data_IF_732756136669
#
_entry.id   IF_732756136669
#
_cell.length_a   1.000
_cell.length_b   1.000
_cell.length_c   1.000
_cell.angle_alpha   90.00
_cell.angle_beta   90.00
_cell.angle_gamma   90.00
#
_symmetry.space_group_name_H-M   'P 1'
#
loop_
_entity.id
_entity.type
_entity.pdbx_description
1 polymer ?
#
# COMPACT_ATOMS: atom_id res chain seq x y z
N UNK A 1 -14.27 10.58 16.14
CA UNK A 1 -13.65 10.73 14.03
C UNK A 1 -12.19 10.74 14.42
N UNK A 2 -11.30 9.51 14.17
CA UNK A 2 -9.82 9.39 14.03
C UNK A 2 -9.34 10.34 13.08
N UNK A 3 -8.20 11.02 13.55
CA UNK A 3 -7.40 12.38 12.98
C UNK A 3 -6.74 11.62 11.92
N UNK A 4 -6.01 10.56 12.01
CA UNK A 4 -5.71 9.55 11.11
C UNK A 4 -5.74 7.97 11.58
N UNK A 5 -6.01 7.69 9.86
CA UNK A 5 -6.02 6.41 9.70
C UNK A 5 -4.50 5.70 9.19
N UNK A 6 -4.43 4.74 10.06
CA UNK A 6 -2.62 3.58 9.95
C UNK A 6 -3.25 2.73 8.53
N UNK A 7 -2.32 2.16 7.51
CA UNK A 7 -2.64 1.17 7.19
C UNK A 7 -1.30 1.04 6.65
N UNK A 8 -0.80 -0.57 7.21
CA UNK A 8 0.70 -1.24 7.41
C UNK A 8 0.62 -1.74 5.48
N UNK A 9 1.79 -1.49 5.19
CA UNK A 9 1.94 -1.80 3.52
C UNK A 9 2.38 -3.32 3.41
N UNK A 10 2.00 -3.73 2.39
CA UNK A 10 1.56 -4.84 1.92
C UNK A 10 3.01 -5.07 0.85
N UNK A 11 4.14 -5.90 1.42
CA UNK A 11 5.43 -5.89 0.26
C UNK A 11 4.80 -6.92 -0.79
N UNK A 12 5.60 -6.99 -1.81
CA UNK A 12 5.23 -8.07 -3.29
C UNK A 12 6.60 -8.58 -3.62
N UNK A 13 6.92 -9.74 -3.41
CA UNK A 13 7.71 -10.48 -3.79
C UNK A 13 8.04 -9.93 -5.51
N UNK A 14 9.62 -10.04 -5.83
CA UNK A 14 9.74 -9.71 -7.45
C UNK A 14 11.12 -10.44 -7.64
N UNK A 15 11.60 -10.98 -8.89
CA UNK A 15 12.81 -11.27 -9.28
C UNK A 15 13.50 -10.12 -9.20
N UNK A 16 13.33 -8.67 -9.52
CA UNK A 16 13.92 -7.65 -9.56
C UNK A 16 13.88 -7.16 -8.24
N UNK A 17 13.48 -7.72 -7.19
CA UNK A 17 13.33 -7.56 -5.48
C UNK A 17 14.65 -7.33 -4.69
N UNK A 18 14.98 -6.95 -3.83
CA UNK A 18 16.01 -6.78 -3.31
C UNK A 18 15.40 -6.28 -1.24
N UNK A 19 16.00 -5.81 -0.88
CA UNK A 19 16.44 -5.74 0.84
C UNK A 19 16.56 -4.38 0.95
N UNK A 20 16.22 -3.46 -0.12
CA UNK A 20 16.28 -1.61 0.22
C UNK A 20 15.02 -1.12 0.53
N UNK A 21 13.92 -1.91 0.65
CA UNK A 21 12.82 -1.15 0.89
C UNK A 21 13.08 -0.92 2.56
N UNK A 22 13.94 -2.18 3.53
CA UNK A 22 14.34 -1.96 4.85
C UNK A 22 15.36 0.05 5.34
N UNK A 23 15.92 0.18 4.16
CA UNK A 23 16.18 1.63 4.40
C UNK A 23 15.42 2.55 3.99
N UNK A 24 14.17 2.40 3.77
CA UNK A 24 13.29 3.72 3.89
C UNK A 24 12.33 3.05 5.62
N UNK A 25 13.17 2.77 6.36
CA UNK A 25 12.63 2.17 7.24
C UNK A 25 11.06 1.38 7.93
N UNK A 26 11.29 0.55 6.58
CA UNK A 26 9.79 -0.47 6.62
C UNK A 26 10.71 -1.78 7.14
N UNK A 27 9.66 -2.19 7.65
CA UNK A 27 10.16 -3.97 8.66
C UNK A 27 9.89 -4.74 7.44
N UNK A 28 10.71 -5.39 6.60
CA UNK A 28 10.07 -6.83 6.17
C UNK A 28 9.89 -8.29 6.44
N UNK A 29 8.54 -8.86 6.26
CA UNK A 29 7.95 -9.87 7.33
C UNK A 29 9.02 -10.83 6.84
N UNK A 30 9.55 -11.42 6.25
CA UNK A 30 10.67 -12.65 6.15
C UNK A 30 11.85 -11.92 5.51
N UNK A 31 12.92 -13.15 4.84
CA UNK A 31 14.57 -12.88 4.64
C UNK A 31 14.24 -12.70 3.06
N UNK A 32 13.03 -12.49 2.11
CA UNK A 32 12.72 -12.92 0.87
C UNK A 32 12.86 -11.36 0.33
N UNK A 33 12.88 -11.33 -1.41
CA UNK A 33 13.86 -10.30 -2.03
C UNK A 33 11.94 -9.64 -2.72
N UNK A 34 12.20 -8.27 -2.16
CA UNK A 34 10.92 -7.63 -2.17
C UNK A 34 10.87 -6.68 -3.29
N UNK A 35 10.25 -6.84 -4.36
CA UNK A 35 10.18 -5.11 -5.17
C UNK A 35 9.49 -4.34 -4.90
N UNK A 36 8.48 -3.84 -4.46
CA UNK A 36 6.96 -3.15 -4.13
C UNK A 36 7.11 -3.30 -2.93
N UNK A 37 6.68 -2.48 -1.84
CA UNK A 37 5.74 -2.27 -1.05
C UNK A 37 4.55 -1.57 -1.73
N UNK A 38 3.69 -1.89 -1.24
CA UNK A 38 2.30 -1.08 -1.67
C UNK A 38 1.72 -0.55 -0.29
N UNK A 39 1.68 0.62 -0.20
CA UNK A 39 1.71 1.58 1.04
C UNK A 39 0.35 1.35 1.15
N UNK A 40 -0.70 1.94 0.13
CA UNK A 40 -1.71 2.04 0.54
C UNK A 40 -3.16 1.60 -0.64
N UNK A 41 -3.34 0.09 -0.79
CA UNK A 41 -3.88 -0.48 -1.74
C UNK A 41 -5.39 -1.37 -1.87
N UNK A 42 -6.56 -1.42 -2.55
CA UNK A 42 -7.43 -1.55 -2.21
C UNK A 42 -7.69 -3.19 -3.14
N UNK A 43 -6.41 -3.35 -3.45
CA UNK A 43 -6.61 -4.33 -4.22
C UNK A 43 -6.52 -5.92 -3.97
N UNK A 44 -7.19 -6.95 -4.67
CA UNK A 44 -7.44 -7.87 -3.79
C UNK A 44 -6.23 -8.79 -3.02
N UNK A 45 -5.37 -8.67 -4.19
CA UNK A 45 -4.09 -9.61 -4.34
C UNK A 45 -2.96 -8.49 -3.36
N UNK A 46 -2.93 -7.74 -2.92
CA UNK A 46 -2.71 -6.88 -1.79
C UNK A 46 -3.38 -5.57 -1.29
N UNK A 47 -4.18 -6.51 -0.61
CA UNK A 47 -5.32 -5.20 0.13
C UNK A 47 -4.88 -5.05 1.42
N UNK A 48 -4.74 -3.55 1.60
CA UNK A 48 -4.30 -2.78 2.73
C UNK A 48 -5.19 -2.90 3.89
N UNK A 49 -5.39 -2.91 4.99
CA UNK A 49 -5.78 -3.10 6.13
C UNK A 49 -5.88 -2.05 7.51
N UNK A 50 -7.00 -1.32 8.28
CA UNK A 50 -6.87 -0.51 9.08
C UNK A 50 -5.99 -0.82 10.52
N UNK A 51 -4.69 -0.33 10.83
CA UNK A 51 -4.25 -0.80 11.74
C UNK A 51 -4.63 -0.35 13.48
N UNK A 52 -5.71 0.88 13.42
CA UNK A 52 -5.84 1.59 14.72
C UNK A 52 -7.42 2.01 14.58
N UNK A 53 -7.69 1.34 15.97
CA UNK A 53 -9.20 2.46 15.88
C UNK A 53 -10.06 1.15 16.16
N UNK A 54 -11.73 1.16 16.11
CA UNK A 54 -12.66 -0.02 15.92
C UNK A 54 -12.86 -0.73 15.05
N UNK A 55 -12.03 0.09 13.27
CA UNK A 55 -12.34 -0.64 12.11
C UNK A 55 -10.83 -1.60 12.21
N UNK A 56 -10.09 -1.76 13.49
CA UNK A 56 -8.67 -2.00 13.22
C UNK A 56 -9.29 -3.71 12.60
N UNK A 57 -7.97 -3.83 11.56
CA UNK A 57 -8.37 -5.14 11.07
C UNK A 57 -9.37 -5.56 9.59
N UNK A 58 -10.32 -4.30 9.88
CA UNK A 58 -11.31 -4.29 8.18
C UNK A 58 -10.36 -4.03 7.29
N UNK A 59 -10.78 -4.34 5.91
CA UNK A 59 -10.38 -4.23 4.25
C UNK A 59 -10.30 -2.76 4.10
N UNK A 60 -9.46 -1.82 3.77
CA UNK A 60 -9.45 -0.61 2.70
C UNK A 60 -10.60 -0.76 1.93
N UNK A 61 -11.00 -1.62 1.43
CA UNK A 61 -12.16 -1.64 0.79
C UNK A 61 -13.58 -1.72 1.50
N UNK A 62 -13.41 -2.12 2.28
CA UNK A 62 -14.66 -2.01 2.83
C UNK A 62 -14.74 -1.18 3.69
N UNK A 63 -13.79 -0.42 4.14
CA UNK A 63 -13.80 1.09 5.06
C UNK A 63 -14.03 1.84 3.92
N UNK A 64 -12.99 2.44 2.99
CA UNK A 64 -14.18 2.68 1.71
C UNK A 64 -15.43 3.10 1.35
N UNK A 65 -16.05 2.14 1.18
CA UNK A 65 -17.30 1.51 1.02
C UNK A 65 -18.49 1.64 2.49
N UNK A 66 -18.20 1.62 3.18
CA UNK A 66 -18.72 2.04 4.56
C UNK A 66 -18.63 3.36 5.28
N UNK A 67 -17.62 4.04 4.78
CA UNK A 67 -17.24 4.94 4.79
C UNK A 67 -16.50 6.64 4.39
N UNK A 68 -17.71 6.58 3.38
CA UNK A 68 -17.34 7.96 2.39
C UNK A 68 -16.86 9.52 3.00
N UNK A 69 -17.52 9.21 4.24
CA UNK A 69 -17.31 10.73 4.83
C UNK A 69 -15.68 11.46 4.86
N UNK A 70 -14.71 10.53 4.65
CA UNK A 70 -13.45 10.41 4.90
C UNK A 70 -12.50 10.51 3.81
N UNK A 71 -13.53 10.53 2.91
CA UNK A 71 -12.93 10.41 1.14
C UNK A 71 -13.14 11.31 0.33
N UNK A 72 -14.43 12.15 0.69
CA UNK A 72 -15.53 13.00 0.25
C UNK A 72 -15.42 12.61 -1.47
N UNK A 73 -15.80 11.84 -1.69
CA UNK A 73 -16.18 11.04 -3.05
C UNK A 73 -17.48 10.10 -2.57
N UNK A 74 -18.36 9.56 -3.63
CA UNK A 74 -19.25 8.57 -3.96
C UNK A 74 -18.90 7.50 -4.71
N UNK A 75 -17.83 7.45 -5.22
CA UNK A 75 -16.83 6.28 -6.10
C UNK A 75 -17.12 5.25 -5.52
N UNK A 76 -17.93 4.13 -6.17
CA UNK A 76 -17.51 2.58 -5.63
C UNK A 76 -16.65 2.22 -5.23
N UNK A 77 -14.98 2.03 -5.38
CA UNK A 77 -14.06 1.62 -5.65
C UNK A 77 -12.84 2.72 -5.89
N UNK A 78 -11.84 2.45 -4.53
CA UNK A 78 -11.20 2.85 -4.03
C UNK A 78 -9.86 3.39 -5.09
N UNK A 79 -9.83 4.94 -5.33
CA UNK A 79 -9.42 5.30 -7.28
C UNK A 79 -7.95 5.00 -6.97
N UNK A 80 -6.74 4.89 -6.10
CA UNK A 80 -5.56 4.52 -6.39
C UNK A 80 -4.76 3.47 -5.89
N UNK A 81 -3.54 3.33 -6.05
CA UNK A 81 -2.98 2.32 -5.62
C UNK A 81 -1.69 3.56 -5.48
N UNK A 82 -1.12 3.35 -4.03
CA UNK A 82 0.32 4.15 -4.22
C UNK A 82 1.46 2.88 -3.32
N UNK A 83 2.61 2.96 -3.88
CA UNK A 83 3.71 2.46 -3.78
C UNK A 83 4.87 2.53 -4.24
N UNK A 84 6.02 1.60 -3.28
CA UNK A 84 7.65 2.29 -3.12
C UNK A 84 7.94 1.10 -4.34
N UNK A 85 8.73 0.98 -5.44
CA UNK A 85 9.19 0.27 -5.87
C UNK A 85 10.73 0.13 -5.94
N UNK A 86 11.21 -1.16 -5.55
CA UNK A 86 13.39 -1.24 -5.57
C UNK A 86 13.38 -2.20 -6.98
N UNK A 87 14.10 -1.11 -7.71
CA UNK A 87 14.38 -1.84 -8.89
C UNK A 87 15.56 -2.38 -8.64
N UNK A 88 16.26 -3.79 -8.45
CA UNK A 88 17.44 -4.07 -8.84
C UNK A 88 18.00 -4.38 -10.10
N UNK A 89 18.30 -3.18 -10.72
CA UNK A 89 18.86 -3.07 -11.76
C UNK A 89 19.63 -1.50 -12.15
N UNK A 90 21.02 -2.13 -12.34
CA UNK A 90 22.35 -1.26 -12.61
C UNK A 90 22.47 0.54 -13.03
N UNK A 91 21.25 0.73 -12.32
CA UNK A 91 21.06 2.70 -13.17
C UNK A 91 19.77 2.78 -11.61
N UNK A 92 20.65 4.18 -11.05
CA UNK A 92 20.02 4.49 -9.39
C UNK A 92 18.44 5.30 -9.90
N UNK A 93 18.28 4.34 -8.80
CA UNK A 93 16.33 5.41 -8.38
C UNK A 93 15.20 5.65 -8.98
N UNK A 94 14.74 5.33 -9.17
CA UNK A 94 13.35 5.55 -9.50
C UNK A 94 11.98 5.69 -9.28
N UNK A 95 11.26 6.59 -8.30
CA UNK A 95 10.29 6.67 -7.48
C UNK A 95 9.35 7.25 -8.73
N UNK A 96 8.47 5.99 -8.66
CA UNK A 96 6.97 6.17 -9.75
C UNK A 96 5.70 5.91 -8.64
N UNK A 97 5.13 7.15 -8.88
CA UNK A 97 3.80 7.44 -8.33
C UNK A 97 2.94 6.67 -9.87
N UNK A 98 2.27 5.98 -9.75
CA UNK A 98 0.87 5.41 -11.14
C UNK A 98 -0.22 5.52 -10.43
N UNK A 99 -0.17 6.79 -11.06
CA UNK A 99 -1.95 7.42 -11.24
C UNK A 99 -2.87 6.61 -12.43
N UNK A 100 -3.31 5.65 -12.08
CA UNK A 100 -4.09 4.66 -12.81
C UNK A 100 -5.46 4.50 -12.93
N UNK A 101 -5.75 5.61 -13.46
CA UNK A 101 -6.99 6.45 -13.56
C UNK A 101 -8.18 5.52 -14.56
N UNK A 102 -8.71 4.31 -13.75
CA UNK A 102 -9.72 3.73 -14.44
C UNK A 102 -11.35 4.21 -14.83
#
# INVERSE_FOLDING_TARGET
MYKVIKVPPYFSERLWGGRKLADFGFQLPTDDLYGEAWVISALDNGMSYIANGPEAGVSLKTFFANHPEYFGTTDKEFPLLSKLSQQMIIYPFKFILMMNIF
#
